data_IF_967155177248
#
_entry.id   IF_967155177248
#
_cell.length_a   1.000
_cell.length_b   1.000
_cell.length_c   1.000
_cell.angle_alpha   90.00
_cell.angle_beta   90.00
_cell.angle_gamma   90.00
#
_symmetry.space_group_name_H-M   'P 1'
#
loop_
_entity.id
_entity.type
_entity.pdbx_description
1 polymer ?
#
# COMPACT_ATOMS: atom_id res chain seq x y z
N UNK A 1 -6.58 -33.63 13.76
CA UNK A 1 -5.82 -33.11 13.09
C UNK A 1 -6.47 -32.05 11.60
N UNK A 2 -6.79 -31.04 11.73
CA UNK A 2 -6.96 -30.36 10.49
C UNK A 2 -6.15 -29.74 9.44
N UNK A 3 -5.41 -30.47 8.28
CA UNK A 3 -4.91 -29.92 7.36
C UNK A 3 -6.11 -29.29 6.35
N UNK A 4 -4.80 -28.38 5.52
CA UNK A 4 -4.99 -27.61 4.54
C UNK A 4 -4.01 -27.78 3.39
N UNK A 5 -4.89 -28.62 2.55
CA UNK A 5 -3.77 -28.76 1.20
C UNK A 5 -4.10 -27.48 0.14
N UNK A 6 -2.85 -26.79 0.22
CA UNK A 6 -2.72 -25.69 -1.10
C UNK A 6 -1.90 -26.19 -2.31
N UNK A 7 -2.51 -25.64 -3.21
CA UNK A 7 -1.06 -25.41 -4.68
C UNK A 7 0.36 -24.94 -4.18
N UNK A 8 1.17 -25.61 -4.60
CA UNK A 8 2.88 -25.17 -4.54
C UNK A 8 2.84 -24.16 -5.85
N UNK A 9 3.16 -23.01 -5.54
CA UNK A 9 3.96 -22.12 -6.64
C UNK A 9 4.99 -21.97 -6.07
N UNK A 10 5.80 -22.74 -5.93
CA UNK A 10 7.16 -22.65 -5.56
C UNK A 10 7.85 -22.08 -4.72
N UNK A 11 9.03 -21.08 -4.72
CA UNK A 11 10.05 -20.37 -3.37
C UNK A 11 10.29 -19.02 -4.43
N UNK A 12 9.62 -18.55 -5.40
CA UNK A 12 10.54 -17.92 -5.74
C UNK A 12 9.66 -16.17 -5.98
N UNK A 13 9.76 -15.45 -5.31
CA UNK A 13 8.87 -14.32 -5.08
C UNK A 13 9.30 -12.97 -6.12
N UNK A 14 8.29 -12.29 -6.69
CA UNK A 14 8.26 -11.22 -8.10
C UNK A 14 9.60 -10.45 -6.52
N UNK A 15 9.23 -10.16 -5.69
CA UNK A 15 10.64 -9.07 -4.99
C UNK A 15 11.92 -9.61 -5.27
N UNK A 16 12.18 -11.05 -5.40
CA UNK A 16 13.54 -11.64 -6.01
C UNK A 16 13.96 -11.51 -7.43
N UNK A 17 12.76 -11.87 -8.28
CA UNK A 17 13.00 -11.54 -9.53
C UNK A 17 13.21 -10.04 -9.93
N UNK A 18 12.30 -8.98 -9.41
CA UNK A 18 12.61 -7.67 -9.68
C UNK A 18 13.78 -7.09 -9.29
N UNK A 19 14.08 -7.48 -8.06
CA UNK A 19 15.44 -7.25 -8.03
C UNK A 19 16.99 -7.55 -9.04
N UNK A 20 16.53 -9.15 -8.94
CA UNK A 20 17.39 -9.50 -9.65
C UNK A 20 18.09 -8.80 -11.64
N UNK A 21 16.96 -8.36 -11.80
CA UNK A 21 16.25 -7.50 -13.07
C UNK A 21 17.11 -5.91 -12.69
N UNK A 22 16.49 -5.68 -11.73
CA UNK A 22 17.42 -4.50 -11.70
C UNK A 22 18.42 -4.03 -11.93
N UNK A 23 19.15 -4.83 -10.69
CA UNK A 23 20.70 -4.90 -10.88
C UNK A 23 21.48 -5.28 -12.06
N UNK A 24 20.54 -5.79 -12.75
CA UNK A 24 21.59 -6.25 -14.18
C UNK A 24 20.81 -4.84 -15.42
N UNK A 25 20.11 -3.90 -14.79
CA UNK A 25 19.87 -2.82 -15.40
C UNK A 25 18.45 -3.10 -16.71
N UNK A 26 18.20 -4.03 -16.22
CA UNK A 26 16.77 -4.55 -17.16
C UNK A 26 15.40 -3.87 -16.43
N UNK A 27 15.24 -2.57 -16.28
CA UNK A 27 14.13 -1.52 -15.91
C UNK A 27 12.75 -2.64 -16.51
N UNK A 28 12.94 -2.57 -18.00
CA UNK A 28 11.74 -2.64 -18.91
C UNK A 28 11.31 -3.81 -18.23
N UNK A 29 11.91 -5.11 -17.80
CA UNK A 29 11.58 -6.41 -18.04
C UNK A 29 10.54 -6.55 -16.34
N UNK A 30 11.31 -5.76 -15.41
CA UNK A 30 10.36 -5.60 -14.43
C UNK A 30 9.35 -4.54 -14.37
N UNK A 31 9.37 -3.69 -15.17
CA UNK A 31 7.92 -2.92 -15.68
C UNK A 31 7.16 -3.71 -16.03
N UNK A 32 7.45 -5.05 -17.33
CA UNK A 32 6.49 -5.87 -17.35
C UNK A 32 5.91 -6.92 -16.80
N UNK A 33 6.80 -7.29 -15.75
CA UNK A 33 6.45 -8.14 -14.66
C UNK A 33 5.37 -7.91 -13.82
N UNK A 34 5.34 -5.99 -13.70
CA UNK A 34 4.26 -5.32 -12.85
C UNK A 34 2.85 -5.13 -13.76
N UNK A 35 2.73 -5.11 -15.31
CA UNK A 35 2.14 -5.16 -15.79
C UNK A 35 1.37 -6.42 -15.58
N UNK A 36 2.17 -7.36 -15.86
CA UNK A 36 1.65 -8.82 -15.73
C UNK A 36 0.47 -9.07 -14.59
N UNK A 37 0.97 -8.00 -13.04
CA UNK A 37 0.21 -8.09 -12.70
C UNK A 37 -0.76 -7.53 -11.85
N UNK A 38 -1.22 -6.20 -13.11
CA UNK A 38 -2.42 -5.56 -13.19
C UNK A 38 -3.72 -6.41 -13.64
N UNK A 39 -3.10 -7.50 -14.33
CA UNK A 39 -4.13 -8.39 -15.09
C UNK A 39 -4.82 -9.22 -13.60
N UNK A 40 -4.02 -9.55 -12.15
CA UNK A 40 -4.48 -10.33 -11.18
C UNK A 40 -5.48 -8.59 -10.35
N UNK A 41 -4.89 -7.51 -10.68
CA UNK A 41 -5.76 -6.82 -9.69
C UNK A 41 -7.22 -6.71 -10.72
N UNK A 42 -7.20 -6.37 -12.31
CA UNK A 42 -7.84 -6.35 -12.66
C UNK A 42 -9.62 -7.53 -12.69
N UNK A 43 -8.97 -8.56 -12.55
CA UNK A 43 -9.40 -9.84 -11.99
C UNK A 43 -10.15 -9.67 -10.43
N UNK A 44 -9.81 -9.39 -9.40
CA UNK A 44 -10.44 -8.93 -8.53
C UNK A 44 -11.79 -8.27 -8.29
N UNK A 45 -11.72 -7.20 -9.36
CA UNK A 45 -13.11 -6.50 -9.34
C UNK A 45 -13.87 -7.29 -10.15
N UNK A 46 -13.67 -8.51 -10.78
CA UNK A 46 -14.66 -9.41 -10.68
C UNK A 46 -15.26 -10.49 -9.78
N UNK A 47 -14.56 -10.62 -8.59
CA UNK A 47 -15.06 -11.13 -7.60
C UNK A 47 -15.85 -11.06 -6.55
N UNK A 48 -17.32 -11.82 -7.09
CA UNK A 48 -18.21 -12.09 -7.01
C UNK A 48 -18.72 -12.03 -4.85
N UNK A 49 -18.95 -11.25 -4.56
CA UNK A 49 -19.28 -11.34 -3.13
C UNK A 49 -19.77 -12.51 -2.46
N UNK A 50 -19.19 -13.28 -1.67
CA UNK A 50 -19.59 -14.63 -1.15
C UNK A 50 -20.16 -14.59 1.04
N UNK A 51 -21.40 -14.09 1.01
CA UNK A 51 -21.93 -13.61 2.04
C UNK A 51 -21.32 -14.88 3.36
N UNK A 52 -21.00 -15.98 2.74
CA UNK A 52 -20.43 -16.91 4.25
C UNK A 52 -18.23 -16.70 3.70
N UNK A 53 -18.04 -15.78 2.98
CA UNK A 53 -16.46 -15.49 3.10
C UNK A 53 -16.08 -14.32 4.11
N UNK A 54 -15.08 -15.25 4.68
CA UNK A 54 -14.72 -13.93 6.00
C UNK A 54 -14.76 -12.53 5.55
N UNK A 55 -13.81 -12.09 4.20
CA UNK A 55 -13.62 -11.35 3.73
C UNK A 55 -14.78 -10.26 3.72
N UNK A 56 -16.06 -10.92 3.18
CA UNK A 56 -17.35 -10.33 3.01
C UNK A 56 -17.65 -9.52 4.50
N UNK A 57 -17.03 -9.96 5.54
CA UNK A 57 -17.68 -9.38 6.78
C UNK A 57 -16.74 -8.28 6.99
N UNK A 58 -15.55 -7.75 6.41
CA UNK A 58 -14.58 -6.78 6.80
C UNK A 58 -14.59 -5.38 5.60
N UNK A 59 -14.79 -4.07 5.87
CA UNK A 59 -14.53 -3.62 4.88
C UNK A 59 -13.01 -2.51 5.67
N UNK A 60 -12.64 -1.32 4.56
CA UNK A 60 -12.33 -0.19 4.49
C UNK A 60 -13.01 1.01 4.59
N UNK A 61 -13.80 0.64 5.87
CA UNK A 61 -14.43 2.02 6.21
C UNK A 61 -13.35 3.24 6.54
N UNK A 62 -13.92 3.88 6.66
CA UNK A 62 -13.36 5.33 7.28
C UNK A 62 -12.47 4.88 8.96
N UNK A 63 -13.56 4.03 9.55
CA UNK A 63 -12.96 3.73 10.82
C UNK A 63 -11.73 2.94 10.56
N UNK A 64 -11.38 2.35 9.89
CA UNK A 64 -10.41 1.53 9.22
C UNK A 64 -9.32 2.32 9.43
N UNK A 65 -9.63 3.40 8.55
CA UNK A 65 -8.39 3.75 7.57
C UNK A 65 -7.61 4.69 8.79
N UNK A 66 -8.82 5.94 9.76
CA UNK A 66 -8.37 6.23 11.00
C UNK A 66 -7.69 5.56 11.66
N UNK A 67 -7.76 3.95 12.29
CA UNK A 67 -7.33 3.28 12.70
C UNK A 67 -6.06 2.75 12.69
N UNK A 68 -5.61 2.71 10.71
CA UNK A 68 -4.38 2.48 10.50
C UNK A 68 -3.89 3.78 10.51
N UNK A 69 -4.15 5.30 10.66
CA UNK A 69 -2.93 6.19 10.31
C UNK A 69 -2.98 6.50 12.16
N UNK A 70 -3.82 5.90 12.93
CA UNK A 70 -3.38 6.32 14.68
C UNK A 70 -2.25 5.22 14.94
N UNK A 71 -2.66 3.99 14.38
CA UNK A 71 -1.31 2.75 14.21
C UNK A 71 0.06 3.61 14.01
N UNK A 72 0.14 3.85 13.03
CA UNK A 72 1.00 5.13 12.34
C UNK A 72 1.65 5.52 13.34
N UNK A 73 1.15 6.75 14.49
CA UNK A 73 1.48 7.58 15.19
C UNK A 73 2.03 7.35 16.53
N UNK A 74 1.17 5.90 16.83
CA UNK A 74 1.52 5.14 17.88
C UNK A 74 3.26 4.01 18.07
N UNK A 75 2.66 3.44 16.88
CA UNK A 75 3.84 2.76 16.46
C UNK A 75 5.12 3.08 15.81
N UNK A 76 5.36 4.15 15.21
CA UNK A 76 6.17 4.58 14.70
C UNK A 76 6.61 5.93 15.07
N UNK A 77 5.87 6.72 15.20
CA UNK A 77 6.04 8.23 15.82
C UNK A 77 6.52 8.80 16.92
N UNK A 78 5.85 7.74 18.08
CA UNK A 78 5.97 8.20 18.95
C UNK A 78 6.84 6.44 19.51
N UNK A 79 6.76 5.33 19.55
CA UNK A 79 7.74 4.01 19.81
C UNK A 79 9.07 4.33 19.34
N UNK A 80 9.09 4.47 18.03
CA UNK A 80 10.62 4.50 17.16
C UNK A 80 11.04 5.47 17.42
N UNK A 81 10.69 6.96 16.89
CA UNK A 81 10.85 8.02 16.97
C UNK A 81 10.76 9.15 17.76
N UNK A 82 10.52 8.74 18.60
CA UNK A 82 10.12 9.71 20.14
C UNK A 82 9.57 10.53 20.16
N UNK A 83 8.98 10.81 18.96
CA UNK A 83 8.15 12.29 18.67
C UNK A 83 6.81 12.28 19.17
N UNK A 84 6.35 12.90 20.07
CA UNK A 84 4.85 13.41 20.48
C UNK A 84 4.27 14.33 20.24
N UNK A 85 3.33 14.83 19.20
CA UNK A 85 2.38 15.54 18.37
C UNK A 85 2.35 16.24 19.94
N UNK A 86 1.84 17.43 19.89
CA UNK A 86 1.56 18.58 20.52
C UNK A 86 0.03 18.36 20.68
N UNK A 87 -0.69 18.93 21.93
CA UNK A 87 -2.26 18.89 22.07
C UNK A 87 -2.98 19.66 20.60
N UNK A 88 -2.35 20.60 20.21
CA UNK A 88 -2.62 21.28 18.93
C UNK A 88 -2.62 20.26 17.36
N UNK A 89 -1.00 20.15 17.38
CA UNK A 89 -1.30 19.37 16.47
C UNK A 89 -1.93 17.64 16.56
N UNK A 90 -1.95 17.45 17.56
CA UNK A 90 -2.70 16.06 17.84
C UNK A 90 -4.12 16.29 17.18
N UNK A 91 -4.76 17.13 17.54
CA UNK A 91 -6.15 17.86 17.06
C UNK A 91 -6.15 18.14 15.91
N UNK A 92 -5.49 18.49 15.37
CA UNK A 92 -5.16 18.98 13.62
C UNK A 92 -5.13 17.56 12.66
N UNK A 93 -4.15 16.58 13.05
CA UNK A 93 -3.54 15.82 12.45
C UNK A 93 -5.34 14.70 12.83
N UNK A 94 -6.01 14.38 14.00
CA UNK A 94 -7.26 13.79 14.27
C UNK A 94 -8.31 14.10 13.19
N UNK A 95 -8.19 15.82 12.86
CA UNK A 95 -9.16 16.36 12.31
C UNK A 95 -8.89 15.85 10.45
N UNK A 96 -7.54 15.80 10.22
CA UNK A 96 -7.23 15.81 8.85
C UNK A 96 -7.49 13.92 8.52
N UNK A 97 -6.98 13.08 9.40
CA UNK A 97 -7.44 11.78 9.43
C UNK A 97 -8.97 11.24 9.23
N UNK A 98 -9.59 12.01 9.63
CA UNK A 98 -11.27 11.92 9.62
C UNK A 98 -11.48 12.33 7.66
N UNK A 99 -10.88 13.30 7.75
CA UNK A 99 -11.53 14.07 6.24
C UNK A 99 -10.45 12.84 5.33
N UNK A 100 -9.34 12.34 5.11
CA UNK A 100 -8.90 11.14 4.29
C UNK A 100 -9.64 9.99 4.52
N UNK A 101 -9.52 9.82 5.53
CA UNK A 101 -10.32 8.29 5.84
C UNK A 101 -12.08 8.42 4.94
N UNK A 102 -12.64 9.38 5.01
CA UNK A 102 -13.78 9.78 4.80
C UNK A 102 -14.13 9.54 2.98
N UNK A 103 -12.92 9.40 2.67
CA UNK A 103 -12.38 10.05 1.10
C UNK A 103 -12.36 9.19 0.76
N UNK A 104 -10.94 8.11 1.34
CA UNK A 104 -10.46 6.97 0.81
C UNK A 104 -11.63 5.70 0.84
N UNK A 105 -12.28 6.10 2.12
CA UNK A 105 -13.56 4.86 2.18
C UNK A 105 -14.75 4.90 0.91
N UNK A 106 -14.78 5.88 0.40
CA UNK A 106 -16.23 6.57 -0.69
C UNK A 106 -16.54 5.37 -1.56
N UNK A 107 -15.39 5.07 -2.43
CA UNK A 107 -15.49 4.33 -3.00
C UNK A 107 -14.50 2.09 -2.60
N UNK A 108 -15.32 2.32 -1.50
CA UNK A 108 -15.05 0.82 -0.86
C UNK A 108 -15.63 -0.40 -1.08
N UNK A 109 -15.91 -0.98 -2.33
CA UNK A 109 -17.18 -1.66 -2.82
C UNK A 109 -16.51 -3.29 -3.62
N UNK A 110 -14.93 -2.78 -3.62
CA UNK A 110 -14.24 -3.96 -4.18
C UNK A 110 -13.68 -4.92 -3.78
N UNK A 111 -13.37 -5.99 -4.21
CA UNK A 111 -12.02 -7.32 -3.38
C UNK A 111 -10.92 -6.73 -3.24
N UNK A 112 -10.74 -5.96 -2.41
CA UNK A 112 -9.33 -5.91 -1.69
C UNK A 112 -8.61 -6.54 -1.38
N UNK A 113 -6.99 -7.52 -1.50
CA UNK A 113 -5.73 -8.66 -1.07
C UNK A 113 -5.34 -7.95 0.17
N UNK A 114 -5.49 -6.27 0.37
CA UNK A 114 -4.75 -5.71 1.43
C UNK A 114 -3.51 -5.76 1.58
N UNK A 115 -2.57 -6.59 1.53
CA UNK A 115 -0.89 -6.84 1.24
C UNK A 115 -0.66 -7.57 -0.20
N UNK A 116 -0.85 -7.04 -1.02
CA UNK A 116 -0.86 -6.74 -2.53
C UNK A 116 0.71 -6.42 -3.16
N UNK A 117 1.55 -6.68 -2.71
CA UNK A 117 2.96 -6.21 -2.68
C UNK A 117 3.82 -7.83 -3.34
N UNK A 118 5.50 -7.00 -3.52
CA UNK A 118 6.23 -8.40 -4.72
C UNK A 118 6.44 -9.17 -3.59
N UNK A 119 6.34 -9.44 -2.26
CA UNK A 119 6.75 -10.73 -1.46
C UNK A 119 5.26 -11.82 -1.51
N UNK A 120 4.12 -10.99 -1.52
CA UNK A 120 3.09 -11.74 -2.03
C UNK A 120 2.74 -12.55 -3.14
N UNK A 121 3.26 -11.73 -4.25
CA UNK A 121 3.11 -12.57 -5.69
C UNK A 121 4.74 -13.64 -6.04
N UNK A 122 4.03 -14.78 -6.54
CA UNK A 122 5.10 -15.94 -6.59
C UNK A 122 4.89 -16.02 -7.92
N UNK A 123 6.06 -16.46 -8.34
CA UNK A 123 6.93 -16.09 -9.61
C UNK A 123 6.91 -18.02 -9.98
N UNK A 124 6.23 -18.81 -11.36
CA UNK A 124 6.74 -19.46 -11.55
C UNK A 124 6.12 -20.28 -12.70
N UNK A 125 7.11 -20.49 -13.79
CA UNK A 125 7.27 -21.27 -14.90
C UNK A 125 6.17 -19.76 -15.40
N UNK A 126 6.95 -18.86 -15.03
CA UNK A 126 6.07 -17.02 -16.19
C UNK A 126 4.62 -17.09 -15.39
N UNK A 127 4.09 -17.69 -14.78
CA UNK A 127 2.71 -17.16 -14.41
C UNK A 127 3.32 -16.79 -12.54
N UNK A 128 2.03 -16.04 -12.83
CA UNK A 128 1.98 -14.92 -11.26
C UNK A 128 0.87 -15.80 -10.29
N UNK A 129 1.35 -15.78 -9.52
CA UNK A 129 0.55 -16.42 -7.98
C UNK A 129 0.08 -15.45 -6.83
N UNK A 130 -0.87 -15.39 -6.22
CA UNK A 130 -0.60 -14.34 -5.34
C UNK A 130 -1.54 -15.34 -3.78
N UNK A 131 -0.49 -14.56 -2.65
CA UNK A 131 -0.31 -15.88 -1.57
C UNK A 131 -1.13 -14.88 -0.34
N UNK A 132 -1.47 -14.98 0.65
CA UNK A 132 -1.19 -14.07 2.13
C UNK A 132 -3.22 -13.39 2.06
N UNK A 133 -3.58 -13.94 1.82
CA UNK A 133 -4.84 -13.14 1.54
C UNK A 133 -6.25 -13.67 2.41
N UNK A 134 -5.51 -13.94 3.61
CA UNK A 134 -6.74 -14.22 4.79
C UNK A 134 -7.16 -12.97 5.49
N UNK A 135 -6.70 -11.92 5.35
CA UNK A 135 -7.28 -10.00 5.56
C UNK A 135 -7.74 -9.34 4.45
N UNK A 136 -7.70 -10.16 3.26
CA UNK A 136 -8.63 -9.82 2.24
C UNK A 136 -9.96 -9.03 2.86
N UNK A 137 -10.40 -7.67 2.07
CA UNK A 137 -11.76 -7.32 2.56
C UNK A 137 -12.48 -6.56 1.30
N UNK A 138 -13.61 -5.73 1.49
CA UNK A 138 -14.03 -4.61 0.86
C UNK A 138 -13.32 -3.73 0.97
N UNK A 139 -12.91 -2.97 0.17
CA UNK A 139 -12.13 -2.02 -0.03
C UNK A 139 -12.18 -0.96 -1.71
N UNK A 140 -11.13 0.08 -1.62
CA UNK A 140 -11.03 0.82 -3.12
C UNK A 140 -10.08 0.29 -3.35
N UNK A 141 -10.29 0.45 -5.17
CA UNK A 141 -9.68 -0.38 -5.85
C UNK A 141 -8.40 0.38 -5.91
N UNK A 142 -8.24 1.18 -5.70
CA UNK A 142 -6.97 2.34 -5.68
C UNK A 142 -5.62 1.47 -4.52
N UNK A 143 -6.37 0.84 -3.62
CA UNK A 143 -5.21 0.01 -2.81
C UNK A 143 -3.89 -0.61 -2.96
N UNK A 144 -4.97 -1.59 -3.39
CA UNK A 144 -3.59 -2.61 -4.13
C UNK A 144 -2.70 -2.43 -4.56
N UNK A 145 -3.27 -1.24 -6.09
CA UNK A 145 -2.61 -0.84 -6.42
C UNK A 145 -1.52 -0.21 -6.46
N UNK A 146 -1.86 1.06 -5.50
CA UNK A 146 -1.06 1.45 -4.94
C UNK A 146 0.04 0.82 -3.99
N UNK A 147 -0.37 -0.36 -2.98
CA UNK A 147 0.29 -0.99 -2.69
C UNK A 147 1.58 -1.88 -3.60
N UNK A 148 1.15 -2.37 -4.63
CA UNK A 148 1.86 -2.85 -5.35
C UNK A 148 2.99 -1.58 -5.96
N UNK A 149 2.53 -0.57 -6.58
CA UNK A 149 3.61 0.60 -7.50
C UNK A 149 4.40 1.54 -6.53
N UNK A 150 3.98 1.36 -5.46
CA UNK A 150 5.00 2.07 -4.02
C UNK A 150 5.39 1.33 -3.21
N UNK A 151 5.52 -0.07 -3.01
CA UNK A 151 6.58 -1.32 -2.63
C UNK A 151 7.93 -1.01 -1.99
N UNK A 152 7.73 -0.45 -1.26
CA UNK A 152 8.95 -0.29 -0.25
C UNK A 152 10.26 -1.63 -0.83
N UNK A 153 9.96 -2.26 -0.84
CA UNK A 153 11.02 -3.42 -1.11
C UNK A 153 11.93 -3.37 -2.29
N UNK A 154 10.74 -2.65 -3.50
CA UNK A 154 11.63 -2.58 -4.70
C UNK A 154 12.27 -0.81 -5.26
N UNK A 155 13.64 -1.16 -5.39
CA UNK A 155 14.53 0.18 -5.34
C UNK A 155 14.19 0.77 -6.75
N UNK A 156 12.41 0.74 -6.90
CA UNK A 156 12.14 2.15 -7.92
C UNK A 156 11.90 3.49 -8.10
N UNK A 157 12.95 4.32 -9.02
CA UNK A 157 12.83 5.99 -8.91
C UNK A 157 11.60 6.19 -8.84
N UNK A 158 11.05 7.23 -7.99
CA UNK A 158 9.66 8.00 -7.97
C UNK A 158 9.20 7.97 -9.35
N UNK A 159 9.57 8.55 -10.62
CA UNK A 159 9.35 8.77 -12.38
C UNK A 159 8.85 7.54 -12.37
N UNK A 160 9.26 6.40 -12.23
CA UNK A 160 8.81 4.65 -12.69
C UNK A 160 7.46 4.04 -11.78
N UNK A 161 7.32 4.32 -10.76
CA UNK A 161 6.73 4.21 -9.77
C UNK A 161 5.30 4.58 -10.45
N UNK A 162 5.35 6.58 -10.76
CA UNK A 162 4.22 7.25 -11.20
C UNK A 162 4.12 6.31 -12.66
N UNK A 163 4.85 5.87 -13.03
CA UNK A 163 4.27 5.50 -14.83
C UNK A 163 3.85 4.31 -14.70
N UNK A 164 4.01 3.39 -13.47
CA UNK A 164 3.46 1.78 -13.11
C UNK A 164 2.12 2.06 -12.90
N UNK A 165 1.76 3.44 -11.94
CA UNK A 165 0.16 3.70 -11.27
C UNK A 165 -0.54 4.09 -12.79
N UNK A 166 -0.03 4.75 -13.54
CA UNK A 166 -0.94 5.37 -14.70
C UNK A 166 -1.29 3.87 -15.90
N UNK A 167 -0.07 3.16 -15.70
CA UNK A 167 -0.11 2.15 -16.62
C UNK A 167 -1.06 1.05 -16.22
N UNK A 168 -1.00 1.07 -14.78
CA UNK A 168 -2.20 0.08 -13.90
C UNK A 168 -3.76 0.59 -14.00
N UNK A 169 -4.16 2.05 -13.81
CA UNK A 169 -5.37 2.87 -14.38
C UNK A 169 -5.65 2.04 -15.48
N UNK A 170 -5.03 3.15 -16.08
CA UNK A 170 -5.51 2.09 -17.64
C UNK A 170 -5.52 0.87 -18.45
N UNK A 171 -5.14 0.15 -17.20
CA UNK A 171 -5.27 -1.78 -17.61
C UNK A 171 -6.31 -1.96 -17.16
N UNK A 172 -6.44 -1.24 -15.32
CA UNK A 172 -7.79 -1.87 -14.44
C UNK A 172 -9.37 -1.42 -15.10
N UNK A 173 -8.81 0.00 -15.23
CA UNK A 173 -10.02 0.57 -16.00
C UNK A 173 -10.44 0.11 -17.37
N UNK A 174 -9.63 -0.30 -18.05
CA UNK A 174 -10.07 -0.93 -18.89
C UNK A 174 -11.30 0.07 -20.33
N UNK A 175 -11.24 1.08 -20.35
CA UNK A 175 -11.78 1.94 -20.70
C UNK A 175 -13.58 1.95 -19.74
N UNK A 176 -13.24 2.19 -18.75
CA UNK A 176 -14.49 2.29 -17.86
C UNK A 176 -13.88 3.70 -17.60
N UNK A 177 -14.96 5.05 -18.04
CA UNK A 177 -13.99 6.04 -17.77
C UNK A 177 -14.70 6.60 -16.09
N UNK A 178 -15.38 5.96 -15.25
CA UNK A 178 -15.60 6.55 -13.93
C UNK A 178 -14.93 5.82 -12.99
N UNK A 179 -14.33 4.29 -13.77
CA UNK A 179 -13.71 3.83 -12.71
C UNK A 179 -11.48 4.37 -13.05
N UNK A 180 -11.66 4.68 -13.97
CA UNK A 180 -10.89 5.39 -14.52
C UNK A 180 -10.49 6.64 -13.24
N UNK A 181 -11.62 8.00 -13.60
CA UNK A 181 -11.31 9.03 -13.09
C UNK A 181 -11.15 8.81 -11.41
N UNK A 182 -12.22 7.60 -10.77
CA UNK A 182 -12.12 7.49 -9.55
C UNK A 182 -10.81 7.04 -9.10
N UNK A 183 -10.05 6.47 -9.93
CA UNK A 183 -8.70 5.60 -9.43
C UNK A 183 -7.11 6.89 -9.46
N UNK A 184 -7.67 7.74 -10.80
CA UNK A 184 -6.83 9.41 -11.05
C UNK A 184 -7.10 9.92 -9.88
N UNK A 185 -8.22 10.41 -9.39
CA UNK A 185 -8.12 11.17 -8.28
C UNK A 185 -7.67 10.44 -6.73
N UNK A 186 -7.75 9.16 -6.54
CA UNK A 186 -7.94 8.42 -5.17
C UNK A 186 -5.95 8.28 -4.76
N UNK A 187 -5.57 7.95 -6.04
CA UNK A 187 -4.03 7.13 -5.89
C UNK A 187 -3.13 7.90 -5.19
N UNK A 188 -3.39 8.89 -5.17
CA UNK A 188 -2.20 10.06 -4.11
C UNK A 188 -2.60 10.02 -3.16
N UNK A 189 -3.71 10.09 -2.62
CA UNK A 189 -4.69 10.12 -0.71
C UNK A 189 -4.20 9.07 -0.43
N UNK A 190 -4.54 7.56 -1.52
CA UNK A 190 -3.39 6.07 -1.29
C UNK A 190 -2.51 6.17 -0.81
N UNK A 191 -2.12 6.48 -1.97
CA UNK A 191 -0.44 6.51 -1.53
C UNK A 191 0.35 7.20 -0.12
N UNK A 192 -0.22 8.51 0.02
CA UNK A 192 -0.19 8.41 1.95
C UNK A 192 -0.69 7.73 2.57
N UNK A 193 -1.84 7.69 2.67
CA UNK A 193 -2.15 6.38 3.99
C UNK A 193 -1.49 5.31 4.04
N UNK A 194 -1.63 4.86 2.81
CA UNK A 194 -0.69 3.77 2.91
C UNK A 194 1.19 3.40 3.39
N UNK A 195 1.49 4.21 2.82
CA UNK A 195 2.84 4.63 3.14
C UNK A 195 2.96 4.63 4.58
N UNK A 196 2.55 5.61 5.36
CA UNK A 196 1.91 6.12 6.51
C UNK A 196 2.06 4.46 7.74
N UNK A 197 0.84 3.61 7.09
CA UNK A 197 0.37 2.81 7.35
C UNK A 197 1.53 1.53 7.41
N UNK A 198 2.48 1.43 6.36
CA UNK A 198 3.32 0.58 6.33
C UNK A 198 4.90 1.25 7.51
N UNK A 199 5.21 2.28 7.64
CA UNK A 199 5.58 3.25 8.25
C UNK A 199 5.44 2.33 9.60
N UNK A 200 4.69 2.44 10.14
CA UNK A 200 4.02 2.00 11.78
C UNK A 200 3.79 0.64 11.31
N UNK A 201 3.62 -0.29 10.12
CA UNK A 201 4.01 -1.38 10.30
C UNK A 201 5.52 -1.87 10.69
N UNK A 202 6.61 -1.44 10.05
CA UNK A 202 7.36 -1.53 10.28
C UNK A 202 8.30 -0.86 11.73
N UNK A 203 7.80 0.10 12.13
CA UNK A 203 7.45 0.64 13.89
C UNK A 203 7.42 -1.27 14.76
N UNK A 204 6.32 -1.22 14.37
CA UNK A 204 5.62 -2.27 15.38
C UNK A 204 5.98 -3.75 15.22
N UNK A 205 6.41 -4.01 13.74
CA UNK A 205 7.30 -5.44 13.45
C UNK A 205 8.90 -5.23 14.56
N UNK A 206 9.54 -3.78 14.27
CA UNK A 206 10.98 -3.63 14.88
C UNK A 206 10.68 -4.16 16.45
N UNK A 207 9.82 -3.25 17.30
CA UNK A 207 9.77 -3.01 18.10
C UNK A 207 8.99 -3.78 19.06
N UNK A 208 7.69 -3.85 18.64
CA UNK A 208 6.72 -5.14 19.41
C UNK A 208 7.27 -6.50 19.22
N UNK A 209 7.82 -6.64 17.66
CA UNK A 209 7.70 -8.40 17.50
C UNK A 209 9.45 -8.68 17.74
N UNK A 210 10.15 -7.63 17.86
CA UNK A 210 11.81 -7.99 18.21
C UNK A 210 12.40 -8.20 16.70
N UNK A 211 11.94 -8.01 15.68
CA UNK A 211 12.70 -7.99 13.72
C UNK A 211 12.92 -6.94 13.51
N UNK A 212 13.66 -6.51 14.20
CA UNK A 212 14.54 -5.48 14.08
C UNK A 212 15.35 -4.76 12.35
N UNK A 213 15.20 -5.64 11.39
CA UNK A 213 15.58 -5.72 10.12
C UNK A 213 14.53 -4.62 9.44
N UNK A 214 13.45 -4.71 9.89
CA UNK A 214 11.79 -4.05 8.94
C UNK A 214 12.42 -2.12 9.12
N UNK A 215 12.89 -1.47 10.00
CA UNK A 215 13.31 -0.12 9.93
C UNK A 215 13.84 0.56 8.95
N UNK A 216 14.62 -0.44 8.68
CA UNK A 216 15.54 -0.45 7.02
C UNK A 216 14.87 0.18 5.86
N UNK A 217 12.98 -0.46 5.81
CA UNK A 217 12.46 -0.08 5.15
C UNK A 217 11.26 1.46 5.74
N UNK A 218 11.46 1.63 6.25
CA UNK A 218 10.96 3.72 6.49
C UNK A 218 11.16 4.46 5.68
N UNK A 219 13.21 4.73 5.85
CA UNK A 219 13.64 5.90 4.41
C UNK A 219 13.39 5.39 2.81
N UNK A 220 12.97 4.27 2.13
CA UNK A 220 12.29 3.51 0.99
C UNK A 220 10.87 3.89 0.97
N UNK A 221 10.36 3.73 2.06
CA UNK A 221 8.94 4.38 2.25
C UNK A 221 8.67 5.96 2.07
N UNK A 222 9.34 6.42 3.30
CA UNK A 222 9.21 7.63 2.93
C UNK A 222 10.02 8.55 2.04
N UNK A 223 10.89 7.90 1.01
CA UNK A 223 11.13 8.55 -0.40
C UNK A 223 9.99 8.51 -1.54
N UNK A 224 8.57 7.59 -1.38
CA UNK A 224 7.87 7.65 -1.95
C UNK A 224 6.97 8.67 -2.09
N UNK A 225 6.94 9.24 -0.37
CA UNK A 225 5.90 10.51 -0.06
C UNK A 225 6.42 11.96 -0.83
N UNK A 226 6.76 12.12 -1.67
CA UNK A 226 7.41 13.39 -2.28
C UNK A 226 6.21 14.41 -2.28
N UNK A 227 6.37 15.30 -1.89
CA UNK A 227 5.42 16.49 -1.68
C UNK A 227 4.79 16.98 -3.17
N UNK A 228 5.60 16.89 -3.90
CA UNK A 228 5.13 17.12 -5.30
C UNK A 228 3.72 16.29 -5.52
N UNK A 229 4.00 14.91 -4.92
CA UNK A 229 3.06 14.28 -5.25
C UNK A 229 1.76 14.02 -4.61
N UNK A 230 2.10 14.06 -3.13
CA UNK A 230 0.93 13.65 -1.71
C UNK A 230 0.49 14.81 -1.24
N UNK A 231 1.33 16.08 -1.77
CA UNK A 231 0.60 17.07 -1.10
C UNK A 231 -1.04 17.52 -1.33
N UNK A 232 -1.59 17.34 -0.50
CA UNK A 232 -2.87 18.25 -1.06
C UNK A 232 -3.57 18.87 0.46
N UNK A 233 -4.53 20.14 0.07
CA UNK A 233 -4.98 21.71 -0.02
C UNK A 233 -5.76 20.81 1.36
N UNK A 234 -6.57 19.60 1.51
CA UNK A 234 -7.53 19.08 2.14
C UNK A 234 -6.95 18.51 3.56
N UNK A 235 -5.53 17.99 3.56
CA UNK A 235 -5.01 17.71 4.38
C UNK A 235 -3.58 17.67 5.07
N UNK A 236 -3.31 19.18 4.65
CA UNK A 236 -2.14 19.81 4.98
C UNK A 236 -1.08 19.15 5.77
N UNK A 237 -1.51 19.22 7.08
CA UNK A 237 -0.58 18.73 7.91
C UNK A 237 0.04 17.64 7.68
N UNK A 238 -0.72 16.21 7.48
CA UNK A 238 -0.37 14.82 7.22
C UNK A 238 0.46 14.86 6.08
N UNK A 239 0.15 15.44 4.62
CA UNK A 239 0.97 15.42 3.77
C UNK A 239 1.72 16.39 4.12
N UNK A 240 2.47 17.63 4.64
CA UNK A 240 3.31 17.96 4.42
C UNK A 240 4.26 17.79 5.97
N UNK A 241 3.67 18.19 7.23
CA UNK A 241 4.23 18.02 8.48
C UNK A 241 4.54 16.62 9.30
N UNK A 242 3.40 15.82 8.81
CA UNK A 242 4.17 14.60 9.74
C UNK A 242 5.43 14.32 8.90
N UNK A 243 5.38 13.99 6.89
CA UNK A 243 6.32 13.66 6.67
C UNK A 243 7.47 14.38 6.35
N UNK A 244 7.65 15.62 6.83
CA UNK A 244 8.83 16.11 7.71
C UNK A 244 9.03 15.71 9.10
N UNK A 245 8.45 15.21 9.93
CA UNK A 245 8.38 14.89 11.37
C UNK A 245 9.47 13.80 10.99
N UNK A 246 9.05 12.72 9.94
CA UNK A 246 9.56 11.20 9.81
C UNK A 246 10.96 11.64 9.43
N UNK A 247 11.05 12.34 8.70
CA UNK A 247 12.27 12.68 7.72
C UNK A 247 13.49 13.24 8.51
N UNK A 248 13.06 14.11 9.76
CA UNK A 248 13.61 13.96 10.74
C UNK A 248 14.42 13.11 11.70
N UNK A 249 13.83 12.18 11.95
CA UNK A 249 13.76 10.95 12.70
C UNK A 249 14.44 10.34 12.18
N UNK A 250 14.75 10.08 10.76
CA UNK A 250 15.73 8.84 9.92
C UNK A 250 17.01 9.22 9.93
N UNK A 251 17.49 10.58 10.06
CA UNK A 251 18.56 10.67 9.97
C UNK A 251 19.45 10.36 11.11
#
# INVERSE_FOLDING_TARGET
YAAIIIQDYGNIMMESVAIGALDQGKLEETMDLYQRSFVILKKFLTVKPDREAPWCKRKFDSERFQWELNFFLKEYLENVAGIVLSESEALTFKKESVALSNFLASNSDHFVHRDFHSRNVMVKNEKLAVIDFQDARYGPVSYDLVSLCFDSYIPFEIKDRVTLVNRGIEHISNGNTGLKEDLENQWRAMLLQRQLKAIGSFGYLSVRKNRGNYLKYVKPALETLDPSIVFDERWPFISSKIIELIATSTK
#
